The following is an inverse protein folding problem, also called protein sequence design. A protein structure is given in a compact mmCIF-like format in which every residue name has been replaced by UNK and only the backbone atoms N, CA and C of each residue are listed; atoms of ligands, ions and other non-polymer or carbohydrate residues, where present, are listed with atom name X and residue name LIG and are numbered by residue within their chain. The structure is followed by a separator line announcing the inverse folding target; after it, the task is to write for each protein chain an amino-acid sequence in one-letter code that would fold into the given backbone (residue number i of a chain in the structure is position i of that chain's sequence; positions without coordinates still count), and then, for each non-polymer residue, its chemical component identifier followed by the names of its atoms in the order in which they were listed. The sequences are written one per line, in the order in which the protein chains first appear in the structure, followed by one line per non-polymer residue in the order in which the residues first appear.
data_IF_456414445007
#
_entry.id   IF_456414445007
#
_cell.length_a   1.000
_cell.length_b   1.000
_cell.length_c   1.000
_cell.angle_alpha   90.00
_cell.angle_beta   90.00
_cell.angle_gamma   90.00
#
_symmetry.space_group_name_H-M   'P 1'
#
loop_
_entity.id
_entity.type
_entity.pdbx_description
1 polymer ?
#
# COMPACT_ATOMS: atom_id res chain seq x y z
N UNK A 1 22.35 -24.36 12.59
CA UNK A 1 21.47 -25.91 12.49
C UNK A 1 22.43 -26.31 11.47
N UNK A 2 22.75 -28.02 10.64
CA UNK A 2 22.80 -27.85 9.17
C UNK A 2 21.49 -27.32 8.10
N UNK A 3 21.68 -26.69 6.91
CA UNK A 3 20.92 -26.27 5.99
C UNK A 3 19.75 -27.74 6.06
N UNK A 4 18.75 -27.31 5.79
CA UNK A 4 17.62 -28.27 5.68
C UNK A 4 17.87 -28.50 3.78
N UNK A 5 17.88 -29.78 3.82
CA UNK A 5 17.72 -30.36 2.19
C UNK A 5 16.48 -30.56 1.53
N UNK A 6 16.37 -30.91 0.36
CA UNK A 6 15.36 -30.50 -0.59
C UNK A 6 14.10 -31.75 -0.35
N UNK A 7 14.79 -32.80 0.83
CA UNK A 7 13.76 -33.87 1.36
C UNK A 7 12.97 -33.20 2.20
N UNK A 8 13.51 -32.55 3.40
CA UNK A 8 12.79 -31.72 4.37
C UNK A 8 12.14 -30.51 3.97
N UNK A 9 12.53 -29.67 2.75
CA UNK A 9 11.39 -28.61 2.30
C UNK A 9 10.46 -29.16 1.71
N UNK A 10 10.31 -30.47 0.99
CA UNK A 10 9.28 -31.39 0.11
C UNK A 10 8.62 -32.05 1.66
N UNK A 11 9.08 -32.23 2.41
CA UNK A 11 8.35 -33.22 3.91
C UNK A 11 7.73 -31.82 4.51
N UNK A 12 8.13 -30.77 4.60
CA UNK A 12 7.62 -29.83 5.37
C UNK A 12 6.16 -29.03 4.13
N UNK A 13 6.51 -28.47 2.57
CA UNK A 13 5.11 -27.98 2.13
C UNK A 13 4.38 -28.84 1.91
N UNK A 14 4.63 -30.20 1.99
CA UNK A 14 3.67 -31.35 2.17
C UNK A 14 2.48 -31.67 2.82
N UNK A 15 3.27 -31.33 4.19
CA UNK A 15 2.32 -31.52 5.57
C UNK A 15 1.60 -30.06 5.47
N UNK A 16 2.38 -29.07 5.52
CA UNK A 16 1.29 -27.25 4.67
C UNK A 16 -0.02 -28.02 4.15
N UNK A 17 0.40 -28.57 3.06
CA UNK A 17 -0.64 -28.55 1.91
C UNK A 17 -1.76 -29.03 3.14
N UNK A 18 -1.15 -30.45 3.49
CA UNK A 18 -2.09 -31.59 4.38
C UNK A 18 -2.71 -31.01 5.60
N UNK A 19 -2.23 -29.87 6.07
CA UNK A 19 -2.87 -29.36 6.80
C UNK A 19 -3.27 -27.90 6.88
N UNK A 20 -3.60 -27.82 5.12
CA UNK A 20 -4.70 -26.93 4.38
C UNK A 20 -4.00 -25.23 4.54
N UNK A 21 -3.12 -25.01 4.54
CA UNK A 21 -1.88 -23.97 4.24
C UNK A 21 -1.99 -24.24 2.69
N UNK A 22 -2.45 -22.78 2.36
CA UNK A 22 -2.04 -22.44 0.76
C UNK A 22 -0.50 -22.07 1.00
N UNK A 23 0.46 -22.96 0.13
CA UNK A 23 1.89 -22.68 -0.12
C UNK A 23 2.00 -22.37 -1.77
N UNK A 24 3.04 -21.89 -1.66
CA UNK A 24 3.59 -20.97 -3.17
C UNK A 24 5.18 -21.38 -3.20
N UNK A 25 6.11 -21.55 -3.59
CA UNK A 25 7.53 -21.57 -4.41
C UNK A 25 7.94 -19.78 -4.15
N UNK A 26 9.21 -19.30 -3.02
CA UNK A 26 9.37 -18.01 -3.32
C UNK A 26 11.20 -18.32 -3.56
N UNK A 27 11.63 -17.08 -3.95
CA UNK A 27 13.13 -17.49 -4.78
C UNK A 27 14.00 -17.84 -3.67
N UNK A 28 14.81 -18.64 -3.94
CA UNK A 28 16.21 -19.14 -2.49
C UNK A 28 16.37 -17.79 -1.94
N UNK A 29 17.25 -17.75 -0.55
CA UNK A 29 17.57 -16.41 -0.03
C UNK A 29 16.70 -15.43 -0.40
N UNK A 30 15.43 -14.82 -1.05
CA UNK A 30 14.76 -13.87 -1.18
C UNK A 30 13.14 -14.49 -0.30
N UNK A 31 12.05 -13.50 -0.30
CA UNK A 31 10.90 -13.15 -0.24
C UNK A 31 9.83 -13.02 -1.28
N UNK A 32 10.35 -13.10 -2.35
CA UNK A 32 9.48 -12.98 -3.33
C UNK A 32 9.26 -14.09 -4.06
N UNK A 33 8.16 -14.61 -4.95
CA UNK A 33 7.42 -15.52 -5.81
C UNK A 33 8.31 -16.08 -6.42
N UNK A 34 8.79 -17.25 -6.71
CA UNK A 34 9.59 -18.16 -7.48
C UNK A 34 8.99 -18.18 -9.08
N UNK A 35 7.62 -18.19 -8.91
CA UNK A 35 7.17 -18.64 -10.62
C UNK A 35 7.51 -17.53 -10.87
N UNK A 36 7.68 -17.51 -12.44
CA UNK A 36 7.57 -15.73 -13.26
C UNK A 36 6.21 -15.83 -13.66
N UNK A 37 5.97 -14.52 -13.82
CA UNK A 37 5.20 -13.99 -13.94
C UNK A 37 3.67 -14.30 -15.46
N UNK A 38 2.73 -15.09 -15.18
CA UNK A 38 2.07 -15.18 -16.92
C UNK A 38 1.60 -14.17 -17.29
N UNK A 39 1.75 -12.97 -16.66
CA UNK A 39 0.96 -11.52 -17.58
C UNK A 39 2.11 -10.69 -17.17
N UNK A 40 2.89 -10.62 -17.99
CA UNK A 40 3.81 -9.72 -18.31
C UNK A 40 3.12 -8.27 -18.15
N UNK A 41 3.67 -6.63 -17.86
CA UNK A 41 3.17 -5.37 -17.78
C UNK A 41 2.49 -4.94 -18.59
N UNK A 42 3.44 -5.84 -20.13
CA UNK A 42 3.09 -4.92 -21.51
C UNK A 42 2.71 -5.97 -22.09
N UNK A 43 2.47 -6.48 -23.33
CA UNK A 43 2.25 -7.23 -24.55
C UNK A 43 2.57 -6.71 -25.82
N UNK A 44 2.94 -7.34 -26.82
CA UNK A 44 3.05 -6.85 -27.93
C UNK A 44 2.11 -7.29 -29.03
N UNK A 45 0.85 -5.67 -29.01
CA UNK A 45 -0.48 -6.09 -29.83
C UNK A 45 0.38 -5.77 -31.41
N UNK A 46 -0.33 -6.61 -32.20
CA UNK A 46 0.08 -7.15 -33.53
C UNK A 46 -1.08 -5.90 -34.41
N UNK A 47 -0.72 -4.72 -35.21
CA UNK A 47 -1.61 -4.23 -35.88
C UNK A 47 -1.46 -4.89 -37.46
N UNK A 48 -2.84 -5.34 -37.46
CA UNK A 48 -3.42 -6.06 -38.95
C UNK A 48 -2.17 -7.40 -39.21
N UNK A 49 -1.50 -7.83 -37.90
CA UNK A 49 -0.88 -9.21 -38.11
C UNK A 49 0.73 -9.50 -38.51
N UNK A 50 0.80 -8.08 -38.54
CA UNK A 50 2.53 -8.08 -39.07
C UNK A 50 3.58 -7.94 -37.65
N UNK A 51 4.65 -7.70 -37.68
CA UNK A 51 5.26 -7.54 -36.75
C UNK A 51 5.72 -6.07 -36.33
N UNK A 52 5.81 -6.02 -38.23
CA UNK A 52 6.73 -4.17 -38.54
C UNK A 52 5.85 -3.01 -38.05
N UNK A 53 3.99 -3.55 -37.71
CA UNK A 53 3.26 -2.40 -36.78
C UNK A 53 2.99 -2.80 -36.08
N UNK A 54 3.86 -3.46 -35.07
CA UNK A 54 3.54 -4.06 -33.70
C UNK A 54 3.73 -2.73 -32.58
N UNK A 55 3.10 -3.10 -31.34
CA UNK A 55 3.21 -2.32 -30.31
C UNK A 55 3.21 -2.49 -29.05
N UNK A 56 3.63 -2.26 -28.00
CA UNK A 56 3.93 -2.74 -26.78
C UNK A 56 2.71 -1.76 -26.31
N UNK A 57 1.58 -2.71 -25.81
CA UNK A 57 0.54 -2.21 -24.71
C UNK A 57 0.39 -2.91 -23.66
N UNK A 58 -0.70 -1.95 -22.63
CA UNK A 58 -0.83 -2.76 -21.35
C UNK A 58 -1.77 -3.93 -21.22
N UNK A 59 -1.11 -5.37 -20.55
CA UNK A 59 -1.64 -6.45 -20.68
C UNK A 59 -2.81 -6.41 -19.59
N UNK A 60 -4.27 -6.62 -20.76
CA UNK A 60 -5.69 -6.52 -20.17
C UNK A 60 -5.51 -7.52 -19.05
N UNK A 61 -4.65 -8.46 -18.85
CA UNK A 61 -4.95 -9.73 -18.31
C UNK A 61 -3.69 -9.62 -16.72
N UNK A 62 -3.31 -8.36 -16.58
CA UNK A 62 -2.35 -8.13 -15.62
C UNK A 62 -3.20 -8.32 -14.20
N UNK A 63 -4.17 -7.58 -14.35
CA UNK A 63 -5.07 -7.91 -12.65
C UNK A 63 -5.86 -9.28 -12.33
N UNK A 64 -4.79 -10.44 -13.52
CA UNK A 64 -5.30 -12.09 -13.10
C UNK A 64 -4.80 -12.38 -11.88
N UNK A 65 -5.65 -13.65 -11.59
CA UNK A 65 -5.59 -14.12 -9.95
C UNK A 65 -5.16 -15.35 -9.92
N UNK A 66 -5.22 -15.81 -11.32
CA UNK A 66 -5.33 -17.47 -11.82
C UNK A 66 -6.38 -17.78 -12.37
N UNK A 67 -7.12 -17.12 -12.91
CA UNK A 67 -8.37 -17.62 -13.54
C UNK A 67 -8.14 -17.75 -14.93
N UNK A 68 -6.72 -17.42 -15.62
CA UNK A 68 -6.62 -17.95 -16.72
C UNK A 68 -6.13 -19.49 -16.87
N UNK A 69 -6.13 -20.11 -15.79
CA UNK A 69 -5.69 -21.51 -15.24
C UNK A 69 -3.77 -21.85 -15.82
N UNK A 70 -2.95 -21.17 -15.85
CA UNK A 70 -1.54 -20.93 -15.43
C UNK A 70 -1.03 -20.83 -14.55
N UNK A 71 0.04 -20.83 -14.09
CA UNK A 71 0.53 -20.30 -12.73
C UNK A 71 1.56 -18.68 -13.04
N UNK A 72 1.93 -17.93 -12.03
CA UNK A 72 2.28 -16.79 -12.32
C UNK A 72 1.71 -15.46 -11.64
N UNK A 73 0.94 -15.86 -10.97
CA UNK A 73 0.46 -15.11 -9.95
C UNK A 73 0.65 -14.13 -8.96
N UNK A 74 2.11 -14.98 -8.08
CA UNK A 74 2.49 -15.08 -7.20
C UNK A 74 1.39 -15.95 -5.90
N UNK A 75 1.02 -15.17 -5.17
CA UNK A 75 0.09 -15.45 -3.62
C UNK A 75 -0.63 -16.01 -3.87
N UNK A 76 -1.35 -15.66 -5.60
CA UNK A 76 -2.96 -16.21 -5.86
C UNK A 76 -2.30 -17.46 -6.00
N UNK A 77 -1.27 -17.75 -6.88
CA UNK A 77 -0.86 -19.25 -6.72
C UNK A 77 -1.15 -20.08 -6.10
N UNK A 78 -0.86 -19.72 -4.85
CA UNK A 78 -1.02 -20.79 -3.06
C UNK A 78 -2.04 -21.52 -2.93
N UNK A 79 -1.68 -22.76 -3.15
CA UNK A 79 -2.51 -23.95 -3.03
C UNK A 79 -2.20 -24.78 -1.88
N UNK A 80 -3.35 -25.81 -1.92
CA UNK A 80 -3.56 -26.99 -1.02
C UNK A 80 -3.20 -28.27 -1.55
N UNK A 81 -3.04 -28.32 -2.77
CA UNK A 81 -3.02 -29.51 -3.76
C UNK A 81 -1.53 -29.83 -3.30
N UNK A 82 -1.33 -31.42 -2.51
CA UNK A 82 -0.42 -32.02 -2.98
C UNK A 82 0.24 -32.63 -3.95
N UNK A 83 -0.40 -32.82 -5.34
CA UNK A 83 0.24 -33.07 -6.17
C UNK A 83 0.93 -31.96 -6.68
N UNK A 84 0.69 -30.83 -7.25
CA UNK A 84 0.96 -29.69 -7.53
C UNK A 84 2.18 -29.44 -6.56
N UNK A 85 1.77 -29.15 -5.46
CA UNK A 85 3.25 -28.85 -4.50
C UNK A 85 4.45 -30.06 -4.85
N UNK A 86 4.00 -30.74 -4.09
CA UNK A 86 5.34 -31.84 -4.88
C UNK A 86 5.53 -31.85 -6.29
N UNK A 87 5.00 -31.48 -7.31
CA UNK A 87 5.56 -31.57 -8.47
C UNK A 87 6.21 -29.71 -8.36
N UNK A 88 6.15 -28.93 -7.79
CA UNK A 88 7.25 -27.93 -7.76
C UNK A 88 8.41 -28.08 -7.05
N UNK A 89 8.09 -28.76 -5.32
CA UNK A 89 9.60 -28.96 -5.06
C UNK A 89 10.14 -29.71 -5.15
N UNK A 90 9.45 -31.27 -5.88
CA UNK A 90 10.17 -32.11 -6.41
C UNK A 90 11.10 -32.00 -7.55
N UNK A 91 10.85 -30.61 -8.75
CA UNK A 91 10.57 -30.16 -10.05
C UNK A 91 11.64 -29.13 -10.01
N UNK A 92 11.10 -28.18 -10.49
CA UNK A 92 12.27 -26.98 -11.02
C UNK A 92 12.14 -25.94 -9.84
N UNK A 93 11.52 -26.06 -9.17
CA UNK A 93 11.59 -25.00 -7.64
C UNK A 93 12.06 -25.89 -6.56
N UNK A 94 13.04 -27.10 -6.49
CA UNK A 94 13.67 -27.82 -5.55
C UNK A 94 14.38 -26.55 -4.89
N UNK A 95 14.54 -26.66 -3.05
CA UNK A 95 15.41 -25.46 -3.15
C UNK A 95 14.78 -24.37 -2.54
N UNK A 96 13.44 -23.88 -3.26
CA UNK A 96 13.05 -22.87 -3.16
C UNK A 96 12.45 -22.59 -1.52
N UNK A 97 12.48 -21.41 -0.97
CA UNK A 97 11.76 -20.87 0.32
C UNK A 97 10.29 -20.83 -0.26
N UNK A 98 9.67 -20.80 1.10
CA UNK A 98 8.39 -21.51 1.22
C UNK A 98 7.08 -19.91 1.45
N UNK A 99 6.72 -19.67 0.24
CA UNK A 99 5.64 -18.21 0.76
C UNK A 99 4.12 -19.32 1.00
N UNK A 100 3.30 -18.81 2.50
CA UNK A 100 2.52 -19.42 3.43
C UNK A 100 1.30 -18.35 3.23
N UNK A 101 0.53 -18.50 1.94
CA UNK A 101 -1.16 -17.28 2.43
C UNK A 101 -1.74 -17.34 3.23
N UNK A 102 -1.74 -16.51 3.87
CA UNK A 102 -2.48 -16.58 5.22
C UNK A 102 -3.50 -16.95 5.44
N UNK A 103 -4.64 -17.64 5.73
CA UNK A 103 -5.95 -18.36 5.91
C UNK A 103 -6.83 -17.51 6.16
N UNK A 104 -8.16 -17.32 5.39
CA UNK A 104 -9.02 -15.96 6.00
C UNK A 104 -9.37 -16.21 6.91
N UNK A 105 -9.50 -17.53 7.91
CA UNK A 105 -9.29 -17.81 9.42
C UNK A 105 -8.64 -16.75 9.95
N UNK A 106 -7.64 -16.12 9.93
CA UNK A 106 -6.43 -15.80 10.85
C UNK A 106 -5.84 -14.43 10.03
N UNK A 107 -5.03 -13.97 10.76
CA UNK A 107 -4.06 -12.60 10.48
C UNK A 107 -2.69 -13.11 11.21
N UNK A 108 -2.06 -12.21 11.03
CA UNK A 108 -0.94 -12.39 11.26
C UNK A 108 -0.29 -10.44 12.09
N UNK A 109 0.35 -10.96 12.97
CA UNK A 109 0.97 -9.54 13.78
C UNK A 109 2.09 -9.87 13.33
N UNK A 110 2.95 -9.53 12.02
CA UNK A 110 4.57 -9.41 11.67
C UNK A 110 5.51 -8.24 12.33
N UNK A 111 6.57 -8.56 13.21
CA UNK A 111 7.10 -7.82 14.21
C UNK A 111 8.87 -7.42 13.45
N UNK A 112 9.00 -6.37 13.43
CA UNK A 112 10.30 -6.14 12.76
C UNK A 112 11.01 -5.36 13.79
N UNK A 113 12.29 -5.82 14.70
CA UNK A 113 13.19 -5.46 14.95
C UNK A 113 13.97 -4.33 14.39
N UNK A 114 14.23 -4.15 13.26
CA UNK A 114 14.81 -2.87 12.65
C UNK A 114 14.28 -1.98 12.38
N UNK A 115 12.63 -2.10 12.28
CA UNK A 115 11.92 -0.79 12.39
C UNK A 115 11.38 -0.45 13.75
N UNK A 116 11.99 -0.95 14.62
CA UNK A 116 11.34 -0.88 16.46
C UNK A 116 10.31 -1.70 16.96
N UNK A 117 10.06 -2.54 15.97
CA UNK A 117 9.05 -3.26 15.99
C UNK A 117 8.58 -4.28 17.47
N UNK A 118 9.43 -4.30 17.85
CA UNK A 118 9.95 -5.08 19.06
C UNK A 118 9.77 -4.07 20.57
N UNK A 119 9.95 -3.07 20.32
CA UNK A 119 10.15 -1.65 21.08
C UNK A 119 8.32 -1.24 21.17
N UNK A 120 8.09 -1.40 20.23
CA UNK A 120 6.78 -0.75 19.91
C UNK A 120 5.56 -2.07 20.59
N UNK A 121 5.44 -2.87 20.57
CA UNK A 121 5.23 -4.11 20.95
C UNK A 121 5.18 -4.17 22.57
N UNK A 122 6.63 -4.41 23.27
CA UNK A 122 6.49 -4.00 24.43
C UNK A 122 6.02 -2.61 24.60
N UNK A 123 5.64 -1.53 23.90
CA UNK A 123 4.96 -0.66 24.64
C UNK A 123 3.47 -0.81 24.37
N UNK A 124 2.58 -1.87 23.24
CA UNK A 124 1.47 -1.90 23.48
C UNK A 124 1.29 -2.88 24.68
N UNK A 125 1.90 -3.72 25.44
CA UNK A 125 1.86 -5.04 26.58
C UNK A 125 1.88 -4.61 27.82
N UNK A 126 2.63 -3.40 27.62
CA UNK A 126 2.95 -2.58 29.01
C UNK A 126 1.61 -1.93 29.32
N UNK A 127 1.10 -1.59 27.95
CA UNK A 127 -0.41 -0.28 28.02
C UNK A 127 -1.79 -1.04 28.70
N UNK A 128 -1.46 -2.39 27.40
CA UNK A 128 -3.14 -2.82 27.29
C UNK A 128 -2.81 -4.31 28.05
N UNK A 129 -1.88 -4.99 28.21
CA UNK A 129 -1.53 -6.27 28.56
C UNK A 129 -0.89 -7.14 27.55
N UNK A 130 -0.33 -8.17 28.38
CA UNK A 130 0.75 -9.18 27.28
C UNK A 130 -0.32 -9.73 26.08
N UNK A 131 0.51 -10.05 25.07
CA UNK A 131 -0.46 -10.76 24.05
C UNK A 131 -0.60 -12.00 24.47
N UNK A 132 -1.20 -12.99 24.31
CA UNK A 132 -1.22 -14.55 24.78
C UNK A 132 -0.51 -15.38 23.93
N UNK A 133 0.04 -16.47 24.58
CA UNK A 133 0.93 -17.68 23.85
C UNK A 133 -0.13 -18.23 22.57
N UNK A 134 0.77 -17.82 21.19
CA UNK A 134 -0.06 -18.45 20.26
C UNK A 134 0.68 -19.16 18.86
N UNK A 135 0.75 -19.55 18.06
CA UNK A 135 1.52 -20.24 17.10
C UNK A 135 2.27 -18.97 16.97
N UNK A 136 3.60 -19.14 16.32
CA UNK A 136 4.83 -18.39 15.86
C UNK A 136 5.57 -18.84 15.01
N UNK A 137 6.42 -17.65 13.65
CA UNK A 137 7.49 -18.26 13.33
C UNK A 137 8.36 -17.44 13.35
N UNK A 138 9.39 -17.66 14.17
CA UNK A 138 10.69 -16.99 14.95
C UNK A 138 11.79 -16.24 12.98
N UNK A 139 12.08 -15.55 12.95
CA UNK A 139 13.02 -14.89 11.88
C UNK A 139 14.22 -15.73 12.09
N UNK A 140 14.79 -16.17 11.22
CA UNK A 140 16.38 -17.03 10.98
C UNK A 140 17.19 -16.06 10.63
N UNK A 141 16.85 -14.13 11.17
CA UNK A 141 17.73 -13.45 11.60
C UNK A 141 18.48 -13.49 12.51
N UNK A 142 17.80 -13.92 13.71
CA UNK A 142 18.21 -13.98 15.19
C UNK A 142 18.20 -12.92 16.13
N UNK A 143 17.22 -11.32 15.39
CA UNK A 143 17.10 -10.23 16.12
C UNK A 143 15.88 -10.00 16.78
N UNK A 144 15.63 -11.46 17.12
CA UNK A 144 14.03 -11.51 17.69
C UNK A 144 12.63 -11.10 16.49
N UNK A 145 13.04 -10.99 15.09
CA UNK A 145 11.43 -10.34 14.13
C UNK A 145 10.96 -11.72 13.97
N UNK A 146 9.70 -11.77 14.08
CA UNK A 146 8.80 -12.72 14.44
C UNK A 146 7.14 -12.69 14.01
N UNK A 147 6.63 -13.59 13.17
CA UNK A 147 4.73 -13.56 12.71
C UNK A 147 4.32 -13.96 13.87
N UNK A 148 3.58 -13.67 14.83
CA UNK A 148 1.99 -13.52 15.58
C UNK A 148 0.79 -14.61 15.09
N UNK A 149 -0.03 -15.68 14.91
CA UNK A 149 -0.59 -15.87 14.46
C UNK A 149 -2.01 -16.06 15.28
N UNK A 150 -3.16 -15.46 15.08
CA UNK A 150 -4.44 -15.12 15.65
C UNK A 150 -5.61 -15.46 15.33
N UNK A 151 -6.68 -16.03 15.48
CA UNK A 151 -7.75 -16.00 14.82
C UNK A 151 -8.40 -14.36 14.61
N UNK A 152 -8.99 -14.36 13.20
CA UNK A 152 -9.72 -13.47 12.41
C UNK A 152 -10.83 -13.19 13.35
N UNK A 153 -11.34 -11.91 13.80
CA UNK A 153 -12.26 -11.30 14.04
C UNK A 153 -12.83 -10.76 13.09
N UNK A 154 -14.20 -10.71 12.90
CA UNK A 154 -15.17 -10.40 11.69
C UNK A 154 -15.11 -8.91 11.34
N UNK A 155 -14.52 -8.39 10.14
CA UNK A 155 -14.62 -7.13 9.39
C UNK A 155 -13.40 -7.15 8.77
N UNK A 156 -13.04 -5.72 7.82
CA UNK A 156 -11.90 -5.54 7.86
C UNK A 156 -11.04 -5.27 9.09
N UNK A 157 -9.65 -5.15 8.37
CA UNK A 157 -8.66 -5.14 9.53
C UNK A 157 -7.79 -4.00 8.88
N UNK A 158 -7.06 -3.26 9.59
CA UNK A 158 -6.23 -2.04 9.84
C UNK A 158 -5.09 -1.98 10.61
N UNK A 159 -3.26 -1.90 10.16
CA UNK A 159 -2.70 -1.73 10.58
C UNK A 159 -2.13 -0.64 11.35
N UNK A 160 -2.54 0.40 10.90
CA UNK A 160 -2.72 1.73 11.32
C UNK A 160 -2.69 2.01 12.40
N UNK A 161 -3.00 1.60 13.60
CA UNK A 161 -2.76 2.11 15.01
C UNK A 161 -2.17 0.87 15.96
N UNK A 162 -1.56 0.13 15.22
CA UNK A 162 -0.06 -1.09 15.66
C UNK A 162 1.07 -0.01 15.69
N UNK A 163 1.51 0.91 15.28
CA UNK A 163 2.82 1.88 15.42
C UNK A 163 3.93 1.08 14.54
N UNK A 164 5.13 1.99 14.28
CA UNK A 164 6.34 1.03 13.94
C UNK A 164 6.65 -0.26 13.75
N UNK A 165 6.84 -0.53 12.56
CA UNK A 165 7.76 -1.69 12.95
C UNK A 165 7.00 -3.07 13.10
N UNK A 166 5.81 -2.78 12.93
CA UNK A 166 4.41 -3.95 13.07
C UNK A 166 3.52 -3.55 12.13
N UNK A 167 3.44 -4.82 11.47
CA UNK A 167 3.16 -5.29 10.05
C UNK A 167 1.67 -5.56 10.31
N UNK A 168 0.58 -6.00 10.00
CA UNK A 168 -0.65 -6.74 9.49
C UNK A 168 -0.32 -7.44 7.92
N UNK A 169 0.05 -8.62 7.99
CA UNK A 169 -0.24 -9.77 7.38
C UNK A 169 -1.74 -10.37 7.03
N UNK A 170 -2.82 -10.61 6.02
CA UNK A 170 -4.41 -11.21 6.18
C UNK A 170 -4.04 -12.06 4.96
N UNK A 171 -5.17 -12.36 4.53
CA UNK A 171 -5.25 -13.34 3.08
C UNK A 171 -5.20 -12.53 2.20
N UNK A 172 -4.90 -11.36 1.65
CA UNK A 172 -4.57 -10.34 0.52
C UNK A 172 -3.16 -10.62 1.04
N UNK A 173 -2.53 -11.11 1.58
CA UNK A 173 -1.06 -11.56 1.49
C UNK A 173 -0.19 -12.24 1.93
N UNK A 174 0.88 -12.67 2.36
CA UNK A 174 1.40 -14.38 2.32
C UNK A 174 2.65 -14.06 3.91
N UNK A 175 3.10 -15.06 4.60
CA UNK A 175 4.26 -14.94 5.37
C UNK A 175 5.38 -15.78 4.99
N UNK A 176 6.52 -16.14 5.19
CA UNK A 176 7.61 -16.79 4.79
C UNK A 176 7.40 -17.86 6.20
N UNK A 177 7.59 -19.05 5.51
CA UNK A 177 7.28 -20.75 6.40
C UNK A 177 8.49 -20.86 6.98
N UNK A 178 8.70 -22.01 7.70
CA UNK A 178 9.67 -22.73 8.06
C UNK A 178 9.68 -23.84 7.34
N UNK A 179 10.75 -24.62 6.85
CA UNK A 179 12.20 -24.09 7.36
C UNK A 179 12.70 -23.62 6.48
N UNK A 180 12.19 -22.64 5.69
CA UNK A 180 12.92 -21.38 4.76
C UNK A 180 13.81 -20.75 5.25
N UNK A 181 15.06 -20.18 4.49
CA UNK A 181 16.31 -19.82 4.49
C UNK A 181 15.96 -18.53 4.03
N UNK A 182 16.46 -17.41 5.37
CA UNK A 182 16.83 -16.11 5.69
C UNK A 182 17.91 -15.29 4.73
N UNK A 183 17.30 -14.27 4.09
CA UNK A 183 18.28 -13.79 3.35
C UNK A 183 19.31 -13.29 3.46
N UNK A 184 19.48 -12.36 4.45
CA UNK A 184 21.07 -11.87 5.13
C UNK A 184 21.62 -12.99 6.20
N UNK A 185 21.31 -13.94 6.18
CA UNK A 185 21.62 -14.70 7.52
C UNK A 185 21.89 -15.96 7.18
N UNK A 186 21.34 -16.24 6.23
CA UNK A 186 21.54 -18.22 5.75
C UNK A 186 20.80 -18.79 6.77
N UNK A 187 20.45 -18.52 7.94
CA UNK A 187 19.59 -19.07 9.00
C UNK A 187 18.37 -19.64 9.01
N UNK A 188 17.45 -20.42 9.34
CA UNK A 188 16.12 -21.03 8.77
C UNK A 188 15.03 -20.28 9.77
N UNK A 189 14.16 -19.82 8.94
CA UNK A 189 12.50 -19.86 9.51
C UNK A 189 12.41 -20.98 10.65
N UNK A 190 11.92 -20.70 11.77
CA UNK A 190 11.55 -22.28 13.13
C UNK A 190 10.47 -22.00 13.35
N UNK A 191 9.14 -22.65 13.56
CA UNK A 191 8.25 -22.67 14.62
C UNK A 191 8.34 -22.87 15.71
N UNK A 192 6.98 -22.04 16.57
CA UNK A 192 7.07 -22.08 17.89
C UNK A 192 5.78 -22.66 17.81
N UNK A 193 5.47 -23.90 18.02
CA UNK A 193 4.32 -24.81 17.57
C UNK A 193 3.28 -24.11 19.36
N UNK A 194 2.00 -23.55 18.86
CA UNK A 194 0.78 -23.59 20.22
C UNK A 194 -0.45 -23.53 19.01
N UNK A 195 -1.37 -23.29 19.83
CA UNK A 195 -2.93 -23.16 19.60
C UNK A 195 -3.14 -21.90 19.10
N UNK A 196 -3.63 -21.86 17.68
CA UNK A 196 -3.95 -20.26 17.02
C UNK A 196 -4.74 -19.53 18.14
N UNK A 197 -4.11 -18.60 19.31
CA UNK A 197 -4.84 -17.79 19.83
C UNK A 197 -6.28 -17.18 19.68
N UNK A 198 -7.34 -16.72 20.09
CA UNK A 198 -8.31 -15.61 20.27
C UNK A 198 -7.32 -14.43 20.25
N UNK A 199 -6.95 -13.49 19.51
CA UNK A 199 -6.68 -12.12 20.14
C UNK A 199 -6.84 -11.52 21.16
N UNK A 200 -6.36 -10.80 22.07
CA UNK A 200 -7.07 -10.03 23.41
C UNK A 200 -7.50 -8.85 22.72
N UNK A 201 -8.70 -8.55 23.35
CA UNK A 201 -9.69 -6.97 22.82
C UNK A 201 -9.19 -5.62 22.61
N UNK A 202 -8.01 -5.73 23.45
CA UNK A 202 -7.26 -4.36 22.82
C UNK A 202 -6.86 -4.46 21.33
N UNK A 203 -6.50 -5.98 20.96
CA UNK A 203 -5.64 -5.38 19.83
C UNK A 203 -6.57 -5.84 18.62
N UNK A 204 -7.76 -6.65 19.08
CA UNK A 204 -9.31 -6.34 17.98
C UNK A 204 -9.62 -4.97 18.07
N UNK A 205 -9.92 -4.36 19.10
CA UNK A 205 -10.06 -2.44 18.81
C UNK A 205 -8.64 -1.99 18.44
N UNK A 206 -7.30 -2.04 18.35
CA UNK A 206 -6.56 -1.13 17.18
C UNK A 206 -6.77 -1.56 15.81
N UNK A 207 -6.76 -2.41 15.58
CA UNK A 207 -7.08 -3.76 14.59
C UNK A 207 -8.12 -3.07 13.55
N UNK A 208 -9.10 -2.40 14.77
CA UNK A 208 -10.86 -2.33 13.61
C UNK A 208 -10.21 -1.11 13.12
N UNK A 209 -10.40 -0.87 11.81
CA UNK A 209 -10.20 0.72 10.97
C UNK A 209 -10.56 1.63 11.50
N UNK A 210 -10.15 2.73 11.89
CA UNK A 210 -10.87 3.94 12.08
C UNK A 210 -12.30 4.15 11.19
N UNK A 211 -13.06 3.66 11.64
CA UNK A 211 -14.58 4.28 11.02
C UNK A 211 -14.28 5.79 10.84
N UNK A 212 -13.77 6.46 9.73
CA UNK A 212 -13.82 7.57 9.41
C UNK A 212 -14.93 7.98 9.53
N UNK A 213 -15.25 8.99 10.59
CA UNK A 213 -16.46 9.63 10.53
C UNK A 213 -16.26 10.39 9.40
N UNK A 214 -17.43 10.01 8.34
CA UNK A 214 -18.05 10.60 7.53
C UNK A 214 -18.12 12.19 8.59
N UNK A 215 -18.06 13.33 8.61
CA UNK A 215 -18.08 13.98 9.03
C UNK A 215 -19.21 14.38 9.47
N UNK A 216 -20.49 13.73 10.84
CA UNK A 216 -21.98 13.69 10.48
C UNK A 216 -22.13 15.34 9.97
N UNK A 217 -22.88 15.33 9.19
CA UNK A 217 -23.17 16.40 8.51
C UNK A 217 -24.26 17.22 9.90
N UNK A 218 -23.46 17.83 10.80
CA UNK A 218 -24.43 18.19 11.89
C UNK A 218 -25.30 19.16 12.24
N UNK A 219 -26.40 19.16 12.28
CA UNK A 219 -27.07 20.31 12.02
C UNK A 219 -26.62 21.47 12.62
N UNK A 220 -26.22 22.57 11.95
CA UNK A 220 -25.45 23.51 12.89
C UNK A 220 -25.86 24.03 13.93
N UNK A 221 -26.28 23.30 15.40
CA UNK A 221 -26.26 24.03 16.58
C UNK A 221 -25.26 25.04 17.00
N UNK A 222 -26.29 25.97 16.38
CA UNK A 222 -25.20 27.55 17.29
C UNK A 222 -24.94 27.72 18.48
N UNK A 223 -23.70 28.32 18.85
CA UNK A 223 -23.93 28.74 20.32
C UNK A 223 -22.12 29.01 20.64
N UNK A 224 -21.99 30.16 21.75
CA UNK A 224 -21.00 30.42 22.73
C UNK A 224 -19.39 29.29 22.03
N UNK A 225 -18.29 29.94 21.83
CA UNK A 225 -18.01 31.53 22.42
C UNK A 225 -19.12 32.48 22.31
N UNK A 226 -19.35 32.80 20.82
CA UNK A 226 -19.23 32.28 19.59
C UNK A 226 -20.13 31.08 19.19
N UNK A 227 -20.58 30.03 18.51
CA UNK A 227 -19.16 29.23 18.38
C UNK A 227 -18.75 29.46 17.33
N UNK A 228 -17.48 30.14 16.99
CA UNK A 228 -16.33 30.59 15.77
C UNK A 228 -15.46 29.94 15.89
N UNK A 229 -14.88 28.73 15.45
CA UNK A 229 -15.44 27.93 14.17
C UNK A 229 -15.54 28.96 13.27
N UNK A 230 -15.48 29.53 12.56
CA UNK A 230 -14.92 29.94 11.43
C UNK A 230 -13.63 29.22 10.90
N UNK A 231 -14.26 28.77 9.27
CA UNK A 231 -13.35 27.86 8.67
C UNK A 231 -12.09 28.85 8.56
N UNK A 232 -10.79 28.25 8.86
CA UNK A 232 -9.38 29.34 8.09
C UNK A 232 -9.72 30.20 6.78
N UNK A 233 -9.03 31.18 6.41
CA UNK A 233 -9.45 31.78 5.32
C UNK A 233 -8.83 30.78 4.05
N UNK A 234 -7.60 29.87 4.25
CA UNK A 234 -6.90 28.98 3.38
C UNK A 234 -8.09 28.10 3.16
N UNK A 235 -8.53 27.19 4.08
CA UNK A 235 -9.23 26.11 4.14
C UNK A 235 -10.77 26.74 3.27
N UNK A 236 -11.18 27.83 3.47
CA UNK A 236 -12.61 28.54 2.77
C UNK A 236 -12.32 28.20 1.74
N UNK A 237 -11.05 28.95 0.86
CA UNK A 237 -10.80 29.06 -0.44
C UNK A 237 -9.96 27.83 -0.85
N UNK A 238 -9.89 27.06 -0.51
CA UNK A 238 -9.30 25.38 -0.72
C UNK A 238 -10.71 24.75 -1.26
N UNK A 239 -12.14 24.92 0.18
CA UNK A 239 -13.09 24.13 -0.18
C UNK A 239 -14.22 25.04 -1.63
N UNK A 240 -13.87 26.43 -1.79
CA UNK A 240 -14.91 27.45 -2.50
C UNK A 240 -14.24 27.32 -3.95
N UNK A 241 -12.55 27.08 -4.13
CA UNK A 241 -12.58 27.77 -5.61
C UNK A 241 -11.64 26.16 -6.05
N UNK A 242 -12.36 26.40 -7.36
CA UNK A 242 -11.80 24.97 -8.64
C UNK A 242 -10.53 25.45 -9.00
N UNK A 243 -9.88 24.59 -9.27
CA UNK A 243 -8.16 24.68 -9.87
C UNK A 243 -8.49 25.70 -11.46
N UNK A 244 -9.33 25.51 -11.46
CA UNK A 244 -9.63 26.33 -13.14
C UNK A 244 -10.05 27.77 -12.58
N UNK A 245 -10.55 27.93 -11.80
CA UNK A 245 -10.53 29.58 -11.06
C UNK A 245 -8.64 30.33 -10.70
N UNK A 246 -7.98 29.19 -10.55
CA UNK A 246 -6.14 29.87 -9.64
C UNK A 246 -5.78 29.71 -11.16
N UNK A 247 -6.27 28.65 -11.88
CA UNK A 247 -4.48 28.73 -13.38
C UNK A 247 -5.71 28.81 -14.41
N UNK A 248 -6.50 29.11 -14.77
CA UNK A 248 -7.25 29.84 -15.98
C UNK A 248 -6.92 31.28 -16.36
N UNK A 249 -7.04 32.31 -15.19
CA UNK A 249 -7.21 33.46 -15.24
C UNK A 249 -5.38 33.89 -15.24
N UNK A 250 -4.48 32.85 -15.46
CA UNK A 250 -3.09 32.87 -15.27
C UNK A 250 -2.66 31.96 -16.83
N UNK A 251 -3.59 31.76 -18.06
CA UNK A 251 -3.89 31.44 -19.12
C UNK A 251 -2.84 29.70 -19.32
N UNK A 252 -3.19 29.19 -18.26
CA UNK A 252 -3.42 27.33 -18.32
C UNK A 252 -4.77 26.99 -18.92
N UNK A 253 -4.55 25.89 -19.44
CA UNK A 253 -5.53 24.87 -19.94
C UNK A 253 -5.48 23.65 -19.02
N UNK A 254 -6.72 23.52 -19.41
CA UNK A 254 -6.81 22.11 -18.88
C UNK A 254 -7.18 21.37 -19.92
N UNK A 255 -6.29 20.32 -20.50
CA UNK A 255 -6.35 19.10 -21.14
C UNK A 255 -7.66 17.70 -21.24
N UNK A 256 -8.23 17.67 -20.06
CA UNK A 256 -9.42 16.46 -20.24
C UNK A 256 -10.50 16.72 -20.76
N UNK A 257 -11.37 15.83 -21.07
CA UNK A 257 -12.31 15.53 -21.45
C UNK A 257 -13.73 15.08 -20.51
N UNK A 258 -13.29 15.82 -19.10
CA UNK A 258 -14.34 15.57 -17.95
C UNK A 258 -14.26 16.62 -17.18
N UNK A 259 -15.39 16.42 -15.95
CA UNK A 259 -15.57 17.65 -15.09
C UNK A 259 -14.35 17.90 -14.99
N UNK A 260 -13.70 19.57 -14.99
CA UNK A 260 -12.86 19.98 -14.37
C UNK A 260 -13.46 20.61 -12.87
N UNK A 261 -13.86 19.92 -12.39
CA UNK A 261 -14.21 20.13 -10.69
C UNK A 261 -13.90 18.99 -10.14
N UNK A 262 -13.53 18.17 -10.62
CA UNK A 262 -13.18 16.76 -10.15
C UNK A 262 -11.95 16.81 -9.53
N UNK A 263 -11.46 16.86 -8.55
CA UNK A 263 -10.90 16.67 -7.35
C UNK A 263 -9.92 15.83 -7.75
N UNK A 264 -10.18 14.32 -7.74
CA UNK A 264 -9.79 13.18 -7.69
C UNK A 264 -9.75 12.29 -9.65
N UNK A 265 -10.05 12.98 -10.61
CA UNK A 265 -10.03 12.28 -11.67
C UNK A 265 -8.54 12.37 -11.98
N UNK A 266 -7.39 13.03 -11.99
CA UNK A 266 -6.22 13.30 -12.13
C UNK A 266 -5.91 13.95 -13.35
N UNK A 267 -6.44 15.59 -13.49
CA UNK A 267 -7.14 16.65 -13.96
C UNK A 267 -5.50 16.74 -14.52
N UNK A 268 -4.96 16.76 -16.03
CA UNK A 268 -3.90 17.55 -16.78
C UNK A 268 -3.97 19.41 -16.81
N UNK A 269 -2.83 19.59 -16.86
CA UNK A 269 -2.73 21.19 -17.04
C UNK A 269 -1.64 21.70 -18.18
N UNK A 270 -1.56 22.39 -18.51
CA UNK A 270 -0.71 22.91 -19.24
C UNK A 270 -0.02 24.25 -19.14
N UNK A 271 0.84 24.71 -18.96
CA UNK A 271 1.20 25.78 -18.99
C UNK A 271 1.11 27.06 -20.30
N UNK A 272 1.09 28.52 -20.54
CA UNK A 272 0.87 29.37 -21.87
C UNK A 272 1.99 28.99 -22.61
N UNK A 273 3.49 28.56 -21.65
CA UNK A 273 4.63 28.36 -22.56
C UNK A 273 5.22 26.87 -22.52
N UNK A 274 4.07 26.04 -22.29
CA UNK A 274 4.46 24.44 -22.34
C UNK A 274 5.08 24.22 -23.87
N UNK A 275 6.29 23.42 -24.17
CA UNK A 275 6.79 22.70 -24.67
C UNK A 275 6.52 21.26 -25.11
N UNK A 276 5.89 21.29 -23.89
CA UNK A 276 5.29 19.76 -23.58
C UNK A 276 3.97 19.58 -23.60
N UNK A 277 3.08 18.12 -23.66
CA UNK A 277 1.93 18.00 -23.73
C UNK A 277 1.25 17.85 -22.59
N UNK A 278 2.07 17.82 -21.27
CA UNK A 278 1.83 18.03 -19.88
C UNK A 278 2.42 18.89 -19.13
N UNK A 279 2.26 19.82 -18.35
CA UNK A 279 2.65 20.77 -17.01
C UNK A 279 2.74 20.58 -15.96
N UNK A 280 1.47 19.91 -15.31
CA UNK A 280 0.98 19.49 -14.33
C UNK A 280 -0.33 18.79 -14.15
N UNK A 281 0.01 18.17 -13.32
CA UNK A 281 -1.21 17.19 -12.83
C UNK A 281 -2.19 17.37 -11.46
N UNK A 282 -3.17 17.56 -11.23
CA UNK A 282 -4.18 17.30 -9.52
C UNK A 282 -3.76 16.34 -9.37
N UNK A 283 -3.97 15.32 -8.27
CA UNK A 283 -3.71 14.20 -7.87
C UNK A 283 -4.02 14.31 -6.06
N UNK A 284 -5.16 14.11 -5.55
CA UNK A 284 -5.39 13.85 -4.67
C UNK A 284 -6.13 15.69 -3.92
N UNK A 285 -6.21 16.03 -4.73
CA UNK A 285 -6.31 17.53 -4.06
C UNK A 285 -5.36 18.61 -4.32
N UNK A 286 -4.15 17.87 -4.71
CA UNK A 286 -3.11 18.76 -5.14
C UNK A 286 -2.44 18.71 -6.24
N UNK A 287 -1.74 19.94 -6.54
CA UNK A 287 -1.26 19.98 -7.88
C UNK A 287 -0.20 19.81 -8.01
N UNK A 288 0.80 18.99 -8.83
CA UNK A 288 1.80 18.04 -8.80
C UNK A 288 2.75 18.99 -10.13
N UNK A 289 3.43 19.69 -10.46
CA UNK A 289 4.23 20.18 -11.29
C UNK A 289 5.20 19.71 -12.23
N UNK A 290 5.38 19.31 -12.78
CA UNK A 290 6.60 18.37 -13.73
C UNK A 290 7.60 19.59 -14.56
N UNK A 291 6.96 20.57 -15.00
CA UNK A 291 7.62 21.43 -16.24
C UNK A 291 8.26 22.49 -15.07
N UNK A 292 9.65 22.74 -15.42
CA UNK A 292 10.15 23.62 -14.85
C UNK A 292 10.08 25.20 -15.85
N UNK A 293 9.72 25.74 -16.96
CA UNK A 293 8.85 26.45 -17.17
C UNK A 293 8.09 27.18 -16.76
N UNK A 294 7.81 27.44 -15.43
CA UNK A 294 6.57 27.25 -14.50
C UNK A 294 7.20 28.03 -13.16
N UNK A 295 5.76 29.41 -12.64
CA UNK A 295 6.67 30.05 -11.33
C UNK A 295 6.24 28.95 -10.21
N UNK A 296 6.02 27.82 -10.55
CA UNK A 296 6.18 26.71 -9.41
C UNK A 296 7.34 26.05 -8.91
N UNK A 297 7.97 25.37 -8.26
CA UNK A 297 8.47 24.02 -7.90
C UNK A 297 8.49 22.70 -9.17
N UNK A 298 9.07 22.18 -9.53
CA UNK A 298 9.06 21.65 -10.12
C UNK A 298 9.29 20.11 -9.10
N UNK A 299 8.13 19.30 -9.63
CA UNK A 299 8.31 17.79 -8.19
C UNK A 299 8.97 17.02 -8.45
N UNK A 300 10.22 16.70 -8.23
CA UNK A 300 11.06 15.92 -8.18
C UNK A 300 10.82 14.56 -7.60
N UNK A 301 11.58 13.39 -8.19
CA UNK A 301 11.29 12.24 -8.34
C UNK A 301 11.40 11.31 -7.17
N UNK A 302 12.20 12.26 -6.28
CA UNK A 302 12.69 12.20 -4.60
C UNK A 302 12.08 12.64 -3.21
N UNK A 303 11.19 13.41 -3.99
CA UNK A 303 10.79 14.29 -3.02
C UNK A 303 9.58 14.81 -3.71
N UNK A 304 7.89 14.22 -3.41
CA UNK A 304 7.09 14.70 -4.29
C UNK A 304 6.37 15.38 -3.68
N UNK A 305 6.35 17.01 -3.69
CA UNK A 305 6.04 18.19 -3.43
C UNK A 305 4.42 18.43 -4.01
N UNK A 306 3.48 18.60 -3.68
CA UNK A 306 2.08 18.86 -4.33
C UNK A 306 2.05 19.96 -3.72
N UNK A 307 1.21 21.04 -4.38
CA UNK A 307 0.73 22.58 -4.43
C UNK A 307 -0.97 22.50 -3.56
N UNK A 308 -1.18 22.66 -2.79
CA UNK A 308 -2.65 23.39 -2.33
C UNK A 308 -3.17 24.15 -3.13
N UNK A 309 -4.59 24.15 -3.86
CA UNK A 309 -4.95 25.16 -4.69
C UNK A 309 -4.66 26.77 -3.61
N UNK A 310 -4.87 27.15 -2.07
CA UNK A 310 -4.18 28.15 -1.74
C UNK A 310 -3.02 28.99 -1.58
N UNK A 311 -1.77 27.49 -1.46
CA UNK A 311 -0.22 27.70 -1.84
C UNK A 311 -0.03 28.24 -3.55
N UNK A 312 -0.70 27.96 -4.03
CA UNK A 312 -0.81 27.58 -5.56
C UNK A 312 -1.37 29.11 -5.51
N UNK A 313 -2.56 29.83 -5.85
CA UNK A 313 -3.18 31.02 -5.83
C UNK A 313 -1.73 31.99 -5.09
N UNK A 314 -1.18 31.85 -4.08
CA UNK A 314 0.08 32.44 -3.31
C UNK A 314 0.91 32.67 -4.34
N UNK A 315 1.66 31.93 -5.08
CA UNK A 315 2.64 32.06 -6.01
C UNK A 315 2.25 32.43 -6.84
N UNK A 316 1.13 31.92 -8.02
CA UNK A 316 0.39 33.20 -8.77
C UNK A 316 0.09 34.22 -8.30
N UNK A 317 -0.31 34.65 -7.57
CA UNK A 317 -0.74 35.96 -7.70
C UNK A 317 0.12 36.80 -6.56
N UNK A 318 0.99 36.32 -5.30
CA UNK A 318 1.63 37.55 -4.03
C UNK A 318 2.86 36.85 -4.46
N UNK A 319 3.30 36.05 -5.25
CA UNK A 319 4.98 35.45 -5.30
C UNK A 319 5.44 34.52 -4.11
N UNK A 320 4.03 33.57 -3.24
CA UNK A 320 4.42 32.91 -2.55
C UNK A 320 4.03 33.25 -1.34
N UNK A 321 3.97 34.61 -0.96
CA UNK A 321 3.65 35.15 0.13
C UNK A 321 2.34 35.15 0.73
N UNK A 322 2.03 33.98 1.19
CA UNK A 322 0.97 32.96 2.61
C UNK A 322 0.50 34.39 3.13
N UNK A 323 1.40 35.01 3.08
CA UNK A 323 0.20 36.17 4.35
C UNK A 323 -0.37 37.31 3.75
N UNK A 324 0.12 37.60 2.63
CA UNK A 324 -0.31 38.52 1.41
C UNK A 324 -1.30 38.19 0.94
N UNK A 325 -1.41 36.65 0.57
CA UNK A 325 -2.76 36.41 -0.28
C UNK A 325 -3.55 35.83 0.97
N UNK A 326 -3.45 35.45 2.29
CA UNK A 326 -4.85 35.49 3.05
C UNK A 326 -5.47 37.13 3.36
N UNK A 327 -4.77 38.23 3.47
CA UNK A 327 -4.91 39.38 3.96
C UNK A 327 -5.91 40.04 2.33
N UNK A 328 -5.17 39.72 0.98
CA UNK A 328 -6.25 40.02 -0.48
C UNK A 328 -7.53 39.39 -0.03
N UNK A 329 -7.52 37.47 0.21
CA UNK A 329 -8.87 37.00 0.29
C UNK A 329 -9.63 37.32 1.41
N UNK A 330 -9.51 37.97 2.79
CA UNK A 330 -9.96 38.78 3.56
C UNK A 330 -10.59 39.63 2.94
N UNK A 331 -9.69 40.59 2.18
CA UNK A 331 -10.37 41.83 1.88
C UNK A 331 -11.40 41.88 0.32
N UNK A 332 -11.25 40.44 -0.37
CA UNK A 332 -11.66 40.32 -1.40
C UNK A 332 -13.34 39.96 -0.80
N UNK A 333 -13.45 38.89 0.50
CA UNK A 333 -14.57 38.42 0.64
C UNK A 333 -15.26 39.08 1.76
N UNK A 334 -14.96 40.92 1.85
CA UNK A 334 -15.16 41.81 2.97
C UNK A 334 -16.38 42.34 2.33
N UNK A 335 -17.18 42.38 1.75
CA UNK A 335 -18.50 42.81 0.81
C UNK A 335 -20.02 42.64 1.55
#
# INVERSE_FOLDING_TARGET
MSLPDNAEFLAAVTAYAGHGWRVFPLVPGEKFPAIPTAHPRQVLELRGGCIDGARLVPNPQRDCRGECGRDGHGLYDATTDVDRVFGWWGGSYAGCNIGGRVPESMFVVDVDPRHGGDNTLAALEAKYGQLPETLMTLSGRGDGGKHLFFRRPPGKLSAARLGRGIDLKTSAGYVVMPPSIHPDSAECYTSVEAPVAVPPGWLVNLLRPEVRSRGCVRPRRMFSSGKRFGVSVADSFCEQTSWAEILEPHGWACSYEGDPCDDEAGAVWLHPEATSSCSATVRYGLLFVWSTNTPFEATACGDPHGYTKFKAYAVLNHDGDMSAAARALITQGAK
#
